data_IF_461076772710
#
_entry.id   IF_461076772710
#
_cell.length_a   1.000
_cell.length_b   1.000
_cell.length_c   1.000
_cell.angle_alpha   90.00
_cell.angle_beta   90.00
_cell.angle_gamma   90.00
#
_symmetry.space_group_name_H-M   'P 1'
#
loop_
_entity.id
_entity.type
_entity.pdbx_description
1 polymer ?
#
# COMPACT_ATOMS: atom_id res chain seq x y z
N UNK A 1 0.19 4.07 -6.74
CA UNK A 1 -1.18 4.30 -6.84
C UNK A 1 -1.40 5.80 -6.17
N UNK A 2 -2.44 6.78 -6.00
CA UNK A 2 -3.19 7.79 -5.67
C UNK A 2 -4.24 7.20 -5.34
N UNK A 3 -4.22 7.69 -3.96
CA UNK A 3 -5.59 7.42 -3.03
C UNK A 3 -5.43 8.49 -1.91
N UNK A 4 -6.91 8.44 -0.77
CA UNK A 4 -6.69 8.73 0.60
C UNK A 4 -6.92 7.88 1.12
N UNK A 5 -5.85 7.13 1.70
CA UNK A 5 -5.44 6.01 2.28
C UNK A 5 -6.10 6.43 4.08
N UNK A 6 -5.31 7.33 4.24
CA UNK A 6 -5.66 7.29 5.62
C UNK A 6 -6.95 8.85 6.35
N UNK A 7 -7.98 8.98 5.38
CA UNK A 7 -8.95 9.30 5.72
C UNK A 7 -9.23 10.90 5.79
N UNK A 8 -7.72 11.38 5.50
CA UNK A 8 -7.68 13.03 5.86
C UNK A 8 -8.07 13.91 5.29
N UNK A 9 -8.88 13.53 3.70
CA UNK A 9 -8.93 14.63 2.74
C UNK A 9 -7.85 14.65 1.78
N UNK A 10 -6.70 14.11 2.00
CA UNK A 10 -5.45 14.67 1.28
C UNK A 10 -4.86 13.22 0.34
N UNK A 11 -4.42 13.49 -0.84
CA UNK A 11 -3.94 12.44 -1.70
C UNK A 11 -2.50 11.79 -0.99
N UNK A 12 -2.58 10.49 -1.10
CA UNK A 12 -1.50 9.73 -0.34
C UNK A 12 -0.88 8.78 -2.03
N UNK A 13 0.56 8.47 -1.82
CA UNK A 13 0.59 7.85 -2.58
C UNK A 13 1.07 6.33 -2.11
N UNK A 14 0.78 5.05 -2.72
CA UNK A 14 1.24 4.02 -2.47
C UNK A 14 1.72 3.49 -3.49
N UNK A 15 3.40 2.71 -3.43
CA UNK A 15 4.02 2.56 -4.20
C UNK A 15 4.60 0.76 -3.77
N UNK A 16 4.37 -0.09 -4.98
CA UNK A 16 4.69 -1.70 -4.83
C UNK A 16 6.05 -1.87 -5.11
N UNK A 17 6.91 -2.83 -4.92
CA UNK A 17 8.79 -2.25 -5.57
C UNK A 17 9.26 -2.98 -4.53
N UNK A 18 10.44 -4.00 -5.05
CA UNK A 18 11.03 -4.54 -4.22
C UNK A 18 12.00 -5.96 -5.28
N UNK A 19 13.00 -6.03 -5.49
CA UNK A 19 13.15 -7.44 -6.32
C UNK A 19 13.41 -8.86 -5.28
N UNK A 20 14.44 -9.90 -5.73
CA UNK A 20 14.17 -11.83 -5.07
C UNK A 20 15.05 -10.87 -3.96
N UNK A 21 15.77 -10.32 -3.70
CA UNK A 21 16.95 -9.71 -2.81
C UNK A 21 16.78 -8.71 -2.51
N UNK A 22 16.12 -7.87 -2.23
CA UNK A 22 15.83 -6.96 -1.48
C UNK A 22 14.86 -6.96 -0.42
N UNK A 23 14.48 -6.18 0.58
CA UNK A 23 13.15 -6.31 1.31
C UNK A 23 11.95 -6.03 0.87
N UNK A 24 11.22 -6.98 -0.47
CA UNK A 24 9.83 -6.74 -0.72
C UNK A 24 8.48 -6.18 0.00
N UNK A 25 7.78 -4.95 -0.40
CA UNK A 25 7.58 -3.49 0.44
C UNK A 25 6.37 -3.73 -0.24
N UNK A 26 5.04 -3.00 0.02
CA UNK A 26 4.44 -2.05 -0.13
C UNK A 26 4.62 -0.69 0.97
N UNK A 27 4.72 0.26 0.08
CA UNK A 27 5.16 1.62 0.43
C UNK A 27 3.60 2.31 0.40
N UNK A 28 3.32 3.23 1.66
CA UNK A 28 2.10 4.27 1.82
C UNK A 28 3.07 5.47 2.30
N UNK A 29 3.11 6.67 1.84
CA UNK A 29 3.26 8.00 1.51
C UNK A 29 1.67 8.57 2.03
N UNK A 30 1.90 9.12 3.47
CA UNK A 30 0.82 10.16 3.58
C UNK A 30 0.77 11.59 2.77
N UNK A 31 -0.19 11.70 2.62
CA UNK A 31 0.18 13.23 1.70
C UNK A 31 0.22 14.68 2.64
N UNK A 32 0.98 15.71 2.41
CA UNK A 32 0.47 17.22 3.05
C UNK A 32 -0.23 17.80 2.39
N UNK A 33 -0.76 17.37 1.25
CA UNK A 33 -1.67 18.36 0.44
C UNK A 33 -1.23 19.49 -0.17
N UNK A 34 0.45 19.57 -0.02
CA UNK A 34 1.48 20.68 -0.86
C UNK A 34 2.29 19.88 -1.34
N UNK A 35 1.68 19.16 -2.03
CA UNK A 35 2.65 18.49 -2.67
C UNK A 35 4.25 17.61 -1.93
N UNK A 36 3.78 17.19 -1.07
CA UNK A 36 5.31 16.58 0.18
C UNK A 36 4.29 15.99 0.70
N UNK A 37 5.53 14.52 1.10
CA UNK A 37 4.66 13.49 2.20
C UNK A 37 5.38 13.40 3.31
N UNK A 38 4.71 12.88 4.37
CA UNK A 38 4.99 12.23 5.06
C UNK A 38 6.17 11.64 5.27
N UNK A 39 6.12 10.66 6.55
CA UNK A 39 7.55 9.70 6.28
C UNK A 39 6.45 8.25 5.71
N UNK A 40 7.09 7.58 5.09
CA UNK A 40 6.82 6.16 4.71
C UNK A 40 6.45 5.69 6.05
N UNK A 41 5.38 4.83 5.37
CA UNK A 41 4.71 3.59 6.05
C UNK A 41 4.91 2.12 5.24
N UNK A 42 6.12 1.21 5.64
CA UNK A 42 6.43 -0.06 5.10
C UNK A 42 6.13 -1.08 5.78
N UNK A 43 5.14 -1.74 4.82
CA UNK A 43 4.83 -3.54 4.90
C UNK A 43 5.34 -4.12 4.07
N UNK A 44 5.94 -5.25 4.64
CA UNK A 44 6.41 -6.40 4.06
C UNK A 44 5.39 -7.49 3.17
N UNK A 45 5.37 -7.68 2.10
CA UNK A 45 4.59 -8.78 1.52
C UNK A 45 5.16 -9.50 0.54
N UNK A 46 4.85 -10.54 -0.14
CA UNK A 46 5.74 -11.68 -1.27
C UNK A 46 7.19 -10.91 -1.54
N UNK A 47 7.46 -11.87 -2.17
CA UNK A 47 8.40 -11.35 -2.95
C UNK A 47 8.54 -11.03 -4.66
N UNK A 48 9.07 -10.18 -5.22
CA UNK A 48 8.67 -9.57 -5.98
C UNK A 48 7.58 -8.81 -6.73
N UNK A 49 7.03 -8.10 -5.48
CA UNK A 49 6.10 -7.43 -6.15
C UNK A 49 5.73 -7.11 -7.01
N UNK A 50 4.58 -7.09 -8.26
CA UNK A 50 4.71 -6.82 -9.64
C UNK A 50 3.31 -5.98 -10.23
N UNK A 51 2.38 -6.15 -9.19
CA UNK A 51 1.02 -5.13 -9.93
C UNK A 51 0.68 -4.91 -8.17
N UNK A 52 -0.30 -4.06 -7.72
CA UNK A 52 -1.13 -3.61 -6.91
C UNK A 52 -2.27 -3.78 -7.12
N UNK A 53 -3.61 -3.60 -6.37
CA UNK A 53 -4.89 -3.22 -6.68
C UNK A 53 -5.40 -2.76 -4.99
N UNK A 54 -6.03 -2.15 -5.66
CA UNK A 54 -6.65 -0.81 -4.14
C UNK A 54 -8.73 -1.37 -4.33
N UNK A 55 -9.00 -1.45 -2.89
CA UNK A 55 -10.65 -1.41 -3.04
C UNK A 55 -10.46 -2.04 -1.43
N UNK A 56 -11.77 -1.57 -1.00
CA UNK A 56 -12.54 -2.50 0.64
C UNK A 56 -12.65 -3.42 0.59
N UNK A 57 -11.50 -4.71 0.63
CA UNK A 57 -11.43 -6.14 0.65
C UNK A 57 -12.32 -6.68 1.67
N UNK A 58 -12.36 -5.97 3.23
CA UNK A 58 -13.31 -6.81 3.70
C UNK A 58 -14.16 -5.79 4.29
N UNK A 59 -14.73 -5.15 3.86
CA UNK A 59 -15.83 -3.70 3.71
C UNK A 59 -15.97 -3.00 4.74
N UNK A 60 -15.04 -2.43 5.65
CA UNK A 60 -15.34 -1.97 6.93
C UNK A 60 -14.99 -0.10 6.52
N UNK A 61 -15.30 -0.28 5.41
CA UNK A 61 -15.07 1.24 4.96
C UNK A 61 -13.83 1.97 4.69
N UNK A 62 -12.61 1.02 5.14
CA UNK A 62 -11.17 1.61 4.22
C UNK A 62 -10.70 0.88 3.12
N UNK A 63 -9.61 1.96 2.63
CA UNK A 63 -9.26 1.10 1.28
C UNK A 63 -8.07 0.28 1.87
N UNK A 64 -8.53 -0.76 1.28
CA UNK A 64 -6.83 -1.96 1.77
C UNK A 64 -5.85 -2.25 -0.01
N UNK A 65 -4.87 -2.63 0.48
CA UNK A 65 -4.28 -3.01 -0.94
C UNK A 65 -3.76 -4.08 -0.78
N UNK A 66 -3.93 -4.81 -2.06
CA UNK A 66 -3.81 -5.70 -2.09
C UNK A 66 -2.34 -6.11 -3.28
N UNK A 67 -1.84 -6.84 -3.27
CA UNK A 67 -0.11 -6.91 -4.19
C UNK A 67 -0.07 -8.29 -4.60
N UNK A 68 0.59 -8.40 -6.16
CA UNK A 68 0.63 -9.82 -6.59
C UNK A 68 2.07 -9.90 -6.33
N UNK A 69 3.05 -11.11 -5.80
CA UNK A 69 4.03 -11.43 -5.56
C UNK A 69 4.34 -12.69 -6.79
N UNK A 70 5.19 -12.15 -7.87
CA UNK A 70 5.48 -12.97 -9.25
C UNK A 70 6.94 -14.26 -8.52
N UNK A 71 7.56 -13.82 -7.65
CA UNK A 71 8.37 -15.13 -7.18
C UNK A 71 8.06 -15.88 -5.92
N UNK A 72 6.89 -15.50 -5.34
CA UNK A 72 6.34 -16.13 -4.23
C UNK A 72 5.12 -17.19 -4.76
N UNK A 73 4.55 -16.40 -6.34
CA UNK A 73 3.13 -17.35 -6.09
C UNK A 73 2.11 -17.20 -5.09
N UNK A 74 1.99 -15.95 -4.40
CA UNK A 74 1.19 -15.39 -3.72
C UNK A 74 0.46 -14.13 -3.72
N UNK A 75 -0.46 -13.98 -3.19
CA UNK A 75 -1.24 -12.30 -3.27
C UNK A 75 -1.17 -12.09 -1.69
N UNK A 76 -0.81 -10.88 -1.16
CA UNK A 76 -0.84 -10.57 -0.10
C UNK A 76 -1.43 -9.11 0.06
N UNK A 77 -2.79 -9.30 1.28
CA UNK A 77 -3.50 -8.15 0.99
C UNK A 77 -3.39 -7.56 2.61
N UNK A 78 -3.40 -6.34 2.36
CA UNK A 78 -3.12 -5.16 3.71
C UNK A 78 -3.99 -4.58 3.41
N UNK A 79 -4.52 -5.28 5.16
CA UNK A 79 -5.77 -4.65 5.61
C UNK A 79 -5.91 -3.46 6.49
N UNK A 80 -6.56 -2.17 5.95
CA UNK A 80 -6.48 -0.99 6.22
C UNK A 80 -7.45 -1.02 7.67
N UNK A 81 -6.74 -1.11 9.19
CA UNK A 81 -7.74 -0.83 10.37
C UNK A 81 -8.78 0.39 9.92
N UNK A 82 -8.17 1.35 9.52
CA UNK A 82 -8.62 3.06 9.64
C UNK A 82 -7.43 3.54 10.74
N UNK A 83 -8.22 4.86 10.77
CA UNK A 83 -7.30 5.75 11.73
C UNK A 83 -8.86 5.24 13.28
N UNK A 84 -8.23 5.51 14.18
CA UNK A 84 -9.47 5.62 15.52
C UNK A 84 -9.35 7.28 16.14
#
# INVERSE_FOLDING_TARGET
>A
MLADFDADGKLDAALVGGDAYGTPAATLLPGKGDGSFRAAQIYTVGKAPVAEAVGGFNSDGALDIATSNGNSSTVSVLLNIGTK
#
